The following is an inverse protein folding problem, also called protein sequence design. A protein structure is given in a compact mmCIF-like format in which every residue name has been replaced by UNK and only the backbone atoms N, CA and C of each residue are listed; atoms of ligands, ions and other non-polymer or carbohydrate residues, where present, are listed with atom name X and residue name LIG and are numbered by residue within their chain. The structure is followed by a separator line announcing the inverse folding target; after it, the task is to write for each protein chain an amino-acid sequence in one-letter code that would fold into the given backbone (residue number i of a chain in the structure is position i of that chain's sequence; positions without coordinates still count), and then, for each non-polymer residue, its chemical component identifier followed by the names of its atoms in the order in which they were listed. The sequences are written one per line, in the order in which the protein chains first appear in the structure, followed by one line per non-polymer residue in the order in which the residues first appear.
data_IF_046722917227
#
_entry.id   IF_046722917227
#
_cell.length_a   1.000
_cell.length_b   1.000
_cell.length_c   1.000
_cell.angle_alpha   90.00
_cell.angle_beta   90.00
_cell.angle_gamma   90.00
#
_symmetry.space_group_name_H-M   'P 1'
#
loop_
_entity.id
_entity.type
_entity.pdbx_description
1 polymer ?
#
# COMPACT_ATOMS: atom_id res chain seq x y z
N UNK A 1 -3.93 -24.16 80.33
CA UNK A 1 -4.46 -23.22 79.41
C UNK A 1 -5.57 -23.78 78.49
N UNK A 2 -7.01 -24.01 78.44
CA UNK A 2 -7.41 -24.96 77.98
C UNK A 2 -7.93 -24.76 76.52
N UNK A 3 -7.82 -25.62 75.25
CA UNK A 3 -8.75 -25.42 74.45
C UNK A 3 -9.73 -25.28 73.79
N UNK A 4 -10.55 -24.33 72.98
CA UNK A 4 -11.95 -24.96 73.02
C UNK A 4 -12.28 -25.16 71.60
N UNK A 5 -13.12 -26.55 71.26
CA UNK A 5 -13.65 -27.16 70.68
C UNK A 5 -13.61 -27.22 69.34
N UNK A 6 -13.73 -28.25 68.52
CA UNK A 6 -14.25 -28.93 66.74
C UNK A 6 -15.25 -28.52 66.56
N UNK A 7 -16.00 -28.04 65.49
CA UNK A 7 -17.23 -28.32 65.20
C UNK A 7 -17.22 -29.63 64.35
N UNK A 8 -18.22 -30.23 64.44
CA UNK A 8 -18.85 -31.01 63.05
C UNK A 8 -18.72 -31.17 61.82
N UNK A 9 -17.86 -31.66 61.32
CA UNK A 9 -18.26 -31.57 59.17
C UNK A 9 -19.83 -31.69 59.34
N UNK A 10 -20.27 -31.22 58.74
CA UNK A 10 -21.50 -31.34 58.28
C UNK A 10 -21.22 -32.40 56.98
N UNK A 11 -21.56 -33.71 56.71
CA UNK A 11 -21.84 -34.65 55.69
C UNK A 11 -23.08 -35.15 55.56
N UNK A 12 -24.27 -34.16 54.45
CA UNK A 12 -25.16 -34.62 53.79
C UNK A 12 -25.43 -34.77 52.49
N UNK A 13 -25.42 -35.43 51.79
CA UNK A 13 -25.37 -36.22 50.62
C UNK A 13 -26.88 -35.79 49.37
N UNK A 14 -27.10 -34.69 49.61
CA UNK A 14 -28.16 -34.82 48.91
C UNK A 14 -28.11 -35.01 47.14
N UNK A 15 -28.69 -36.05 46.82
CA UNK A 15 -28.81 -36.61 45.75
C UNK A 15 -30.29 -35.98 44.63
N UNK A 16 -29.71 -35.01 43.34
CA UNK A 16 -30.19 -35.08 42.27
C UNK A 16 -29.52 -33.49 41.62
N UNK A 17 -28.49 -34.06 40.68
CA UNK A 17 -28.51 -33.28 39.61
C UNK A 17 -27.79 -34.48 38.67
N UNK A 18 -28.83 -34.48 37.48
CA UNK A 18 -28.66 -35.17 36.05
C UNK A 18 -27.84 -34.97 35.72
N UNK A 19 -26.86 -35.94 34.84
CA UNK A 19 -25.30 -35.56 34.37
C UNK A 19 -25.60 -34.70 32.83
N UNK A 20 -24.97 -33.63 33.43
CA UNK A 20 -24.39 -32.39 31.81
C UNK A 20 -23.06 -33.50 31.52
N UNK A 21 -23.13 -34.35 30.70
CA UNK A 21 -22.12 -34.40 29.57
C UNK A 21 -22.11 -33.02 28.79
N UNK A 22 -20.43 -32.80 28.87
CA UNK A 22 -20.38 -31.62 28.30
C UNK A 22 -20.03 -31.75 26.72
N UNK A 23 -21.67 -30.96 26.59
CA UNK A 23 -21.96 -30.60 25.09
C UNK A 23 -21.33 -29.82 24.35
N UNK A 24 -20.68 -30.86 22.96
CA UNK A 24 -19.60 -30.00 22.51
C UNK A 24 -20.19 -28.46 21.92
N UNK A 25 -19.63 -27.65 22.37
CA UNK A 25 -20.33 -26.45 21.75
C UNK A 25 -20.01 -26.61 20.28
N UNK A 26 -20.99 -26.24 19.70
CA UNK A 26 -20.83 -25.75 18.14
C UNK A 26 -19.48 -24.61 17.87
N UNK A 27 -18.60 -25.09 17.21
CA UNK A 27 -17.37 -24.62 16.36
C UNK A 27 -17.79 -23.41 15.88
N UNK A 28 -18.16 -22.18 16.51
CA UNK A 28 -18.23 -20.74 15.85
C UNK A 28 -18.23 -20.59 14.93
N UNK A 29 -18.83 -20.85 13.52
CA UNK A 29 -18.22 -20.01 12.08
C UNK A 29 -18.10 -18.92 11.86
N UNK A 30 -17.54 -18.49 11.10
CA UNK A 30 -17.25 -16.85 10.76
C UNK A 30 -18.93 -16.64 10.44
N UNK A 31 -19.48 -16.92 10.20
CA UNK A 31 -20.72 -16.66 9.85
C UNK A 31 -21.67 -16.37 11.46
N UNK A 32 -21.18 -17.10 12.11
CA UNK A 32 -21.54 -16.74 13.52
C UNK A 32 -21.26 -15.74 14.37
N UNK A 33 -19.86 -15.76 13.69
CA UNK A 33 -19.01 -14.45 14.64
C UNK A 33 -19.67 -13.29 13.92
N UNK A 34 -20.14 -13.17 12.92
CA UNK A 34 -20.76 -11.87 11.69
C UNK A 34 -22.02 -11.98 12.71
N UNK A 35 -22.72 -12.55 12.55
CA UNK A 35 -24.48 -12.82 13.34
C UNK A 35 -24.22 -12.42 14.89
N UNK A 36 -23.34 -12.59 15.56
CA UNK A 36 -22.89 -11.97 16.75
C UNK A 36 -22.92 -10.91 16.97
N UNK A 37 -22.17 -10.09 15.86
CA UNK A 37 -21.92 -8.22 15.65
C UNK A 37 -22.63 -8.03 15.04
N UNK A 38 -23.52 -8.37 14.29
CA UNK A 38 -24.71 -7.68 13.55
C UNK A 38 -26.01 -7.76 14.56
N UNK A 39 -26.24 -8.61 15.20
CA UNK A 39 -27.40 -8.75 16.43
C UNK A 39 -26.70 -7.58 17.65
N UNK A 40 -25.41 -7.47 17.77
CA UNK A 40 -24.86 -6.54 18.71
C UNK A 40 -25.44 -4.91 18.52
N UNK A 41 -25.09 -4.91 17.45
CA UNK A 41 -25.17 -3.84 16.05
C UNK A 41 -26.77 -2.99 15.92
N UNK A 42 -27.63 -4.38 15.65
CA UNK A 42 -29.03 -4.02 15.89
C UNK A 42 -29.58 -3.90 16.96
N UNK A 43 -29.53 -4.30 18.08
CA UNK A 43 -29.64 -4.07 19.27
C UNK A 43 -29.63 -2.70 19.70
N UNK A 44 -29.00 -1.30 19.45
CA UNK A 44 -29.31 -0.10 19.36
C UNK A 44 -28.94 0.52 18.19
N UNK A 45 -30.04 0.67 17.23
CA UNK A 45 -29.77 1.26 15.76
C UNK A 45 -29.61 2.82 16.04
N UNK A 46 -30.04 3.56 17.05
CA UNK A 46 -30.02 4.72 17.17
C UNK A 46 -28.55 5.31 17.68
N UNK A 47 -27.76 4.37 17.76
CA UNK A 47 -26.24 5.01 17.94
C UNK A 47 -25.31 5.02 16.86
N UNK A 48 -24.48 5.68 16.57
CA UNK A 48 -23.86 6.29 15.63
C UNK A 48 -22.75 5.17 15.45
N UNK A 49 -22.49 4.61 14.69
CA UNK A 49 -20.95 3.81 14.62
C UNK A 49 -20.03 4.13 14.13
N UNK A 50 -19.06 4.51 14.59
CA UNK A 50 -17.80 5.13 14.53
C UNK A 50 -16.75 3.96 14.26
N UNK A 51 -17.17 4.17 12.76
CA UNK A 51 -15.76 3.04 11.94
C UNK A 51 -14.24 3.47 12.05
N UNK A 52 -13.32 3.31 12.77
CA UNK A 52 -12.34 3.56 12.77
C UNK A 52 -11.74 4.08 11.50
N UNK A 53 -11.54 5.17 11.62
CA UNK A 53 -10.61 6.01 10.89
C UNK A 53 -9.09 5.68 10.26
N UNK A 54 -8.60 5.11 9.70
CA UNK A 54 -7.19 4.41 9.36
C UNK A 54 -6.37 5.10 10.27
N UNK A 55 -4.84 3.95 10.11
CA UNK A 55 -4.02 3.56 11.14
C UNK A 55 -3.39 5.07 11.46
N UNK A 56 -3.23 5.68 12.93
CA UNK A 56 -3.10 6.87 13.05
C UNK A 56 -1.53 6.95 12.46
N UNK A 57 -0.79 7.99 12.33
CA UNK A 57 0.80 7.48 12.05
C UNK A 57 1.35 7.86 13.81
N UNK A 58 2.52 7.47 13.90
CA UNK A 58 3.00 7.89 15.21
C UNK A 58 3.78 8.80 15.13
N UNK A 59 3.23 9.92 16.13
CA UNK A 59 3.90 11.66 16.05
C UNK A 59 4.56 11.63 17.54
N UNK A 60 5.50 11.83 17.52
CA UNK A 60 5.71 12.62 18.94
C UNK A 60 5.34 14.21 18.97
N UNK A 61 5.03 14.18 20.54
CA UNK A 61 4.28 15.45 21.20
C UNK A 61 5.19 16.09 20.73
N UNK A 62 4.99 17.37 20.31
CA UNK A 62 5.75 18.41 20.25
C UNK A 62 6.66 19.38 21.46
N UNK A 63 7.93 19.53 21.26
CA UNK A 63 8.86 20.14 22.82
C UNK A 63 8.03 21.47 23.09
N UNK A 64 8.30 21.43 24.29
CA UNK A 64 7.42 22.56 24.97
C UNK A 64 8.39 23.58 24.78
N UNK A 65 7.53 24.70 24.46
CA UNK A 65 8.48 26.24 24.20
C UNK A 65 9.58 26.95 25.36
N UNK A 66 8.76 26.75 26.44
CA UNK A 66 9.50 27.42 27.45
C UNK A 66 9.42 26.36 28.83
N UNK A 67 10.66 26.07 29.00
CA UNK A 67 10.68 25.07 30.84
C UNK A 67 11.23 26.37 31.53
N UNK A 68 9.86 26.26 32.65
CA UNK A 68 9.91 27.16 33.47
C UNK A 68 10.48 26.24 34.69
N UNK A 69 11.12 25.50 34.80
CA UNK A 69 12.23 24.72 35.58
C UNK A 69 13.99 24.70 35.43
N UNK A 70 14.36 25.90 34.76
CA UNK A 70 15.64 25.75 34.19
C UNK A 70 16.41 26.50 35.52
N UNK A 71 17.15 25.32 36.01
CA UNK A 71 18.47 25.71 36.89
C UNK A 71 19.50 25.98 36.27
N UNK A 72 20.48 27.55 37.08
CA UNK A 72 21.34 28.28 36.36
C UNK A 72 22.58 27.17 35.69
N UNK A 73 23.03 27.62 34.92
CA UNK A 73 24.37 26.93 33.94
C UNK A 73 25.43 26.40 34.78
N UNK A 74 25.31 27.03 36.11
CA UNK A 74 26.68 26.86 36.73
C UNK A 74 26.22 25.99 38.10
N UNK A 75 25.20 25.10 38.15
CA UNK A 75 24.61 24.98 39.29
C UNK A 75 24.32 23.10 39.33
N UNK A 76 25.33 22.29 40.14
CA UNK A 76 25.55 21.28 40.17
C UNK A 76 24.16 20.46 40.14
N UNK A 77 24.50 19.28 39.63
CA UNK A 77 23.68 18.27 39.32
C UNK A 77 23.00 17.57 40.23
N UNK A 78 21.40 18.00 39.83
CA UNK A 78 19.85 17.86 41.27
C UNK A 78 19.69 16.27 41.11
N UNK A 79 19.49 15.57 41.51
CA UNK A 79 18.71 14.29 41.94
C UNK A 79 17.90 13.67 40.96
N UNK A 80 16.88 14.85 40.54
CA UNK A 80 15.95 14.63 39.17
C UNK A 80 16.57 14.88 38.03
N UNK A 81 18.38 15.04 37.87
CA UNK A 81 18.26 15.29 36.59
C UNK A 81 18.70 14.19 35.95
N UNK A 82 18.93 13.11 36.03
CA UNK A 82 18.93 11.86 35.89
C UNK A 82 17.72 11.43 35.15
N UNK A 83 16.64 11.58 35.67
CA UNK A 83 15.10 10.92 35.13
C UNK A 83 15.00 12.04 34.34
N UNK A 84 15.09 13.68 34.17
CA UNK A 84 15.41 14.54 32.94
C UNK A 84 15.85 13.99 31.52
N UNK A 85 16.72 13.84 31.75
CA UNK A 85 17.91 13.16 30.97
C UNK A 85 17.59 11.67 30.09
N UNK A 86 17.17 11.12 31.07
CA UNK A 86 16.34 9.36 30.59
C UNK A 86 15.52 9.63 29.84
N UNK A 87 14.22 11.07 30.21
CA UNK A 87 13.16 10.79 29.15
C UNK A 87 13.32 11.59 28.03
N UNK A 88 14.33 12.74 28.22
CA UNK A 88 14.82 13.37 27.35
C UNK A 88 15.21 12.44 26.09
N UNK A 89 16.23 11.63 26.05
CA UNK A 89 17.26 10.83 25.45
C UNK A 89 16.22 10.04 24.70
N UNK A 90 14.64 8.95 25.59
CA UNK A 90 14.00 8.34 24.92
C UNK A 90 13.37 9.02 24.21
N UNK A 91 13.24 10.27 24.01
CA UNK A 91 11.90 11.11 23.34
C UNK A 91 12.94 11.18 22.01
N UNK A 92 13.97 11.61 22.16
CA UNK A 92 15.07 12.26 20.94
C UNK A 92 15.24 10.85 20.07
N UNK A 93 15.43 9.71 20.68
CA UNK A 93 15.91 8.85 20.10
C UNK A 93 14.33 8.19 19.44
N UNK A 94 13.08 7.89 20.02
CA UNK A 94 11.88 8.15 19.30
C UNK A 94 11.84 8.94 18.41
N UNK A 95 12.49 10.32 17.99
CA UNK A 95 12.34 11.36 17.21
C UNK A 95 13.11 10.62 16.24
N UNK A 96 14.35 10.50 16.53
CA UNK A 96 15.38 10.03 15.47
C UNK A 96 14.86 8.98 14.72
N UNK A 97 14.45 8.01 15.55
CA UNK A 97 13.33 6.33 14.75
C UNK A 97 12.19 6.49 14.43
N UNK A 98 11.46 7.85 14.48
CA UNK A 98 10.49 7.84 13.54
C UNK A 98 10.47 8.74 12.32
N UNK A 99 11.64 9.69 12.25
CA UNK A 99 12.30 10.64 10.86
C UNK A 99 12.67 9.50 9.88
N UNK A 100 13.81 8.44 10.24
CA UNK A 100 13.86 7.18 9.69
C UNK A 100 13.59 6.57 8.89
N UNK A 101 12.10 5.85 9.68
CA UNK A 101 11.25 4.89 9.27
C UNK A 101 10.72 5.46 7.96
N UNK A 102 10.33 7.05 8.17
CA UNK A 102 9.65 7.79 6.82
C UNK A 102 10.06 7.95 6.24
N UNK A 103 11.57 8.34 6.16
CA UNK A 103 12.35 8.61 5.38
C UNK A 103 12.80 7.09 4.31
N UNK A 104 12.82 6.23 5.16
CA UNK A 104 12.95 4.87 4.79
C UNK A 104 11.82 4.39 3.60
N UNK A 105 10.12 4.74 4.38
CA UNK A 105 9.03 4.31 4.09
C UNK A 105 8.85 5.39 2.64
N UNK A 106 9.16 6.32 2.34
CA UNK A 106 8.95 7.25 1.19
C UNK A 106 10.15 6.90 0.16
N UNK A 107 11.50 6.59 0.70
CA UNK A 107 12.03 5.98 -0.62
C UNK A 107 11.65 5.10 -1.19
N UNK A 108 11.43 3.62 -0.33
CA UNK A 108 10.55 2.59 -0.65
C UNK A 108 9.54 2.63 -1.67
N UNK A 109 8.61 3.57 -1.55
CA UNK A 109 7.69 4.18 -2.48
C UNK A 109 7.77 4.90 -3.31
N UNK A 110 8.59 5.54 -3.49
CA UNK A 110 9.18 6.27 -4.06
C UNK A 110 9.76 5.66 -5.43
N UNK A 111 10.58 4.62 -4.95
CA UNK A 111 11.18 3.49 -6.04
C UNK A 111 10.03 2.38 -6.40
N UNK A 112 8.77 2.17 -5.48
CA UNK A 112 7.89 1.15 -5.82
C UNK A 112 7.31 1.86 -7.10
N UNK A 113 6.26 2.95 -6.91
CA UNK A 113 5.95 4.09 -8.02
C UNK A 113 7.02 4.02 -9.86
N UNK A 114 7.99 4.24 -9.54
CA UNK A 114 8.76 4.53 -10.58
C UNK A 114 8.96 2.85 -11.18
N UNK A 115 9.15 1.62 -10.52
CA UNK A 115 8.82 0.45 -11.05
C UNK A 115 7.46 0.18 -11.60
N UNK A 116 7.02 0.64 -10.85
CA UNK A 116 5.39 0.75 -11.37
C UNK A 116 5.01 1.32 -12.78
N UNK A 117 5.10 2.56 -12.82
CA UNK A 117 4.99 3.36 -14.06
C UNK A 117 5.98 2.87 -15.11
N UNK A 118 7.10 2.01 -14.59
CA UNK A 118 8.30 1.43 -16.33
C UNK A 118 7.62 0.34 -16.75
N UNK A 119 6.40 -0.31 -15.58
CA UNK A 119 5.75 -1.40 -16.13
C UNK A 119 4.72 -0.96 -16.74
N UNK A 120 4.21 -0.21 -16.23
CA UNK A 120 2.55 0.19 -16.99
C UNK A 120 3.38 1.47 -18.62
N UNK A 121 4.36 1.74 -18.54
CA UNK A 121 4.77 2.42 -19.87
C UNK A 121 4.88 1.45 -21.09
N UNK A 122 6.10 -0.01 -20.41
CA UNK A 122 5.81 -0.89 -21.13
C UNK A 122 4.75 -1.68 -21.67
N UNK A 123 3.69 -1.54 -20.84
CA UNK A 123 2.10 -2.80 -21.08
C UNK A 123 1.48 -1.31 -22.02
N UNK A 124 1.67 -0.27 -22.30
CA UNK A 124 1.12 0.73 -22.90
C UNK A 124 1.68 1.15 -23.86
N UNK A 125 3.24 0.64 -24.45
CA UNK A 125 3.80 0.49 -25.54
C UNK A 125 3.70 -0.80 -26.17
N UNK A 126 3.41 -1.57 -25.47
CA UNK A 126 3.33 -2.97 -26.22
C UNK A 126 1.76 -2.56 -26.60
N UNK A 127 0.75 -2.13 -26.08
CA UNK A 127 -0.64 -2.60 -26.74
C UNK A 127 -1.05 -1.30 -27.41
N UNK A 128 -0.47 -0.12 -27.54
CA UNK A 128 -0.43 0.66 -28.14
C UNK A 128 -0.15 0.39 -29.65
N UNK A 129 1.35 -0.15 -30.07
CA UNK A 129 1.58 -0.33 -31.32
C UNK A 129 0.62 -1.63 -31.89
N UNK A 130 -0.01 -2.53 -31.01
CA UNK A 130 -0.71 -3.20 -31.04
C UNK A 130 -2.20 -2.99 -31.75
N UNK A 131 -2.42 -1.71 -31.20
CA UNK A 131 -3.79 -1.22 -31.30
C UNK A 131 -3.56 -0.57 -32.87
N UNK A 132 -2.48 -0.04 -32.78
CA UNK A 132 -1.91 0.94 -34.25
C UNK A 132 -1.92 -0.19 -35.11
N UNK A 133 -1.83 -1.23 -35.22
CA UNK A 133 -1.54 -2.35 -36.20
C UNK A 133 -3.42 -2.65 -36.81
N UNK A 134 -3.85 -3.08 -35.35
CA UNK A 134 -5.30 -3.21 -35.87
C UNK A 134 -6.46 -2.22 -36.42
N UNK A 135 -5.74 -0.53 -36.12
CA UNK A 135 -6.07 0.28 -36.91
C UNK A 135 -5.79 0.17 -38.55
N UNK A 136 -4.56 0.26 -38.17
CA UNK A 136 -4.04 0.88 -40.08
C UNK A 136 -5.33 -0.96 -40.65
N UNK A 137 -5.31 -2.11 -40.35
CA UNK A 137 -5.91 -3.10 -40.69
C UNK A 137 -7.62 -2.98 -40.83
N UNK A 138 -8.17 -2.33 -39.84
CA UNK A 138 -9.92 -1.44 -39.94
C UNK A 138 -9.65 -0.44 -41.17
N UNK A 139 -9.01 0.38 -41.52
CA UNK A 139 -8.91 1.22 -41.72
C UNK A 139 -9.19 0.85 -43.66
N UNK A 140 -7.86 0.05 -43.65
CA UNK A 140 -7.48 -0.77 -44.92
C UNK A 140 -8.78 -1.58 -45.23
N UNK A 141 -9.82 -2.05 -44.49
CA UNK A 141 -10.64 -3.21 -45.04
C UNK A 141 -11.98 -1.84 -45.05
N UNK A 142 -12.27 -1.13 -44.15
CA UNK A 142 -13.25 0.27 -44.41
C UNK A 142 -13.21 0.90 -45.75
N UNK A 143 -11.82 1.58 -46.12
CA UNK A 143 -11.52 2.28 -47.53
C UNK A 143 -11.51 0.94 -48.80
N UNK A 144 -11.46 -0.19 -49.01
CA UNK A 144 -11.98 -1.14 -49.53
C UNK A 144 -13.56 -1.44 -49.79
N UNK A 145 -14.19 -0.80 -49.01
CA UNK A 145 -15.26 -0.74 -49.14
C UNK A 145 -16.76 0.25 -49.59
N UNK A 146 -16.76 0.61 -51.14
CA UNK A 146 -17.33 1.88 -51.95
C UNK A 146 -18.48 2.17 -50.79
N UNK A 147 -18.55 3.52 -50.44
CA UNK A 147 -19.92 3.73 -49.96
C UNK A 147 -20.69 3.94 -50.88
N UNK A 148 -21.48 2.48 -50.75
CA UNK A 148 -22.44 2.32 -52.06
C UNK A 148 -23.77 1.11 -51.23
N UNK A 149 -23.83 1.75 -49.49
CA UNK A 149 -25.71 0.87 -49.31
C UNK A 149 -26.47 2.40 -48.98
N UNK A 150 -26.97 2.81 -50.13
CA UNK A 150 -28.39 3.40 -50.22
C UNK A 150 -29.48 2.15 -49.89
N UNK A 151 -30.43 2.42 -49.45
CA UNK A 151 -31.49 1.54 -48.37
C UNK A 151 -32.39 1.46 -49.27
N UNK A 152 -32.52 0.33 -49.77
CA UNK A 152 -33.64 -0.26 -50.05
C UNK A 152 -33.99 -1.65 -49.87
N UNK A 153 -34.98 -1.96 -49.01
CA UNK A 153 -35.44 -3.18 -48.45
C UNK A 153 -35.82 -4.19 -49.39
N UNK A 154 -36.05 -4.96 -50.02
CA UNK A 154 -36.26 -6.04 -50.56
C UNK A 154 -35.31 -7.70 -50.46
N UNK A 155 -36.14 -8.43 -50.03
CA UNK A 155 -35.24 -9.64 -49.73
C UNK A 155 -35.12 -10.82 -50.14
N UNK A 156 -34.35 -11.36 -49.40
CA UNK A 156 -34.21 -12.68 -49.59
C UNK A 156 -33.37 -13.76 -50.81
N UNK A 157 -32.00 -14.21 -49.88
CA UNK A 157 -31.48 -15.21 -51.33
C UNK A 157 -29.79 -15.32 -50.78
N UNK A 158 -29.43 -16.50 -50.09
CA UNK A 158 -28.22 -16.73 -49.51
C UNK A 158 -27.33 -17.05 -50.87
N UNK A 159 -26.26 -16.73 -50.24
CA UNK A 159 -24.74 -16.59 -51.04
C UNK A 159 -23.96 -17.28 -50.15
N UNK A 160 -23.35 -18.65 -49.95
CA UNK A 160 -22.29 -19.52 -49.78
C UNK A 160 -21.16 -18.66 -50.24
N UNK A 161 -20.17 -18.26 -49.23
CA UNK A 161 -18.87 -17.37 -49.45
C UNK A 161 -17.69 -18.59 -48.57
N UNK A 162 -17.20 -19.30 -49.65
CA UNK A 162 -16.23 -20.01 -49.50
C UNK A 162 -15.08 -19.46 -48.85
N UNK A 163 -14.68 -19.82 -47.63
CA UNK A 163 -13.92 -18.90 -47.31
C UNK A 163 -12.40 -19.85 -47.52
N UNK A 164 -11.95 -19.37 -49.05
CA UNK A 164 -10.86 -19.83 -49.43
C UNK A 164 -9.11 -19.26 -48.27
N UNK A 165 -8.65 -20.37 -47.85
CA UNK A 165 -7.70 -20.69 -46.98
C UNK A 165 -6.03 -20.24 -47.78
N UNK A 166 -6.21 -18.78 -47.53
CA UNK A 166 -4.66 -18.34 -47.94
C UNK A 166 -4.32 -17.12 -46.11
N UNK A 167 -3.93 -17.85 -45.33
CA UNK A 167 -3.14 -17.35 -43.82
C UNK A 167 -2.17 -18.41 -44.02
N UNK A 168 -0.69 -17.77 -43.73
CA UNK A 168 0.44 -18.60 -43.34
C UNK A 168 0.13 -19.92 -41.87
N UNK A 169 0.42 -20.69 -42.33
CA UNK A 169 0.27 -21.97 -41.02
C UNK A 169 0.59 -21.46 -40.11
N UNK A 170 0.14 -21.04 -39.32
CA UNK A 170 0.52 -20.97 -37.71
C UNK A 170 0.74 -22.42 -37.23
N UNK A 171 2.12 -23.01 -37.11
CA UNK A 171 2.63 -23.51 -36.43
C UNK A 171 2.43 -23.56 -34.92
N UNK A 172 1.33 -24.09 -34.12
CA UNK A 172 2.03 -24.15 -32.97
C UNK A 172 2.74 -25.32 -32.23
N UNK A 173 3.47 -24.01 -32.20
CA UNK A 173 5.01 -25.09 -31.03
C UNK A 173 5.16 -25.72 -29.53
N UNK A 174 4.92 -26.95 -29.67
CA UNK A 174 4.70 -27.13 -28.21
C UNK A 174 5.80 -26.87 -27.40
N UNK A 175 5.71 -25.67 -26.13
CA UNK A 175 6.99 -25.74 -25.08
C UNK A 175 8.18 -26.54 -24.99
N UNK A 176 9.19 -26.14 -25.63
CA UNK A 176 10.36 -26.78 -25.01
C UNK A 176 11.37 -27.50 -26.59
N UNK A 177 11.35 -27.13 -27.70
CA UNK A 177 11.93 -27.09 -28.98
C UNK A 177 13.08 -25.38 -29.22
N UNK A 178 13.86 -25.41 -28.62
CA UNK A 178 15.06 -24.44 -29.61
C UNK A 178 16.27 -24.89 -29.97
N UNK A 179 16.63 -24.59 -31.16
CA UNK A 179 18.04 -24.87 -31.66
C UNK A 179 17.67 -23.62 -32.64
N UNK A 180 18.55 -22.55 -32.16
CA UNK A 180 19.85 -22.30 -32.87
C UNK A 180 19.56 -21.41 -34.39
N UNK A 181 18.73 -19.95 -34.39
CA UNK A 181 19.01 -19.14 -35.39
C UNK A 181 20.00 -17.98 -34.98
N UNK A 182 21.39 -18.22 -35.14
CA UNK A 182 22.94 -17.12 -35.25
C UNK A 182 22.50 -16.14 -35.96
N UNK A 183 22.08 -14.96 -35.27
CA UNK A 183 22.65 -13.55 -35.85
C UNK A 183 23.34 -13.02 -34.70
N UNK A 184 24.47 -12.96 -35.08
CA UNK A 184 25.81 -12.12 -34.80
C UNK A 184 25.46 -11.04 -34.84
N UNK A 185 25.35 -9.61 -34.03
CA UNK A 185 25.89 -8.06 -34.26
C UNK A 185 26.47 -7.88 -33.27
N UNK A 186 27.65 -7.72 -32.45
CA UNK A 186 28.51 -6.53 -32.18
C UNK A 186 28.10 -5.93 -31.16
N UNK A 187 28.73 -6.11 -30.06
CA UNK A 187 29.36 -5.16 -28.82
C UNK A 187 29.32 -3.74 -28.43
N UNK A 188 29.05 -3.19 -27.44
CA UNK A 188 29.54 -2.58 -26.63
C UNK A 188 28.58 -1.97 -25.61
N UNK A 189 28.79 -1.05 -24.54
CA UNK A 189 30.36 -1.17 -24.08
C UNK A 189 29.30 -1.37 -22.21
N UNK A 190 30.86 -1.87 -21.75
CA UNK A 190 30.17 -1.80 -20.35
C UNK A 190 30.18 -0.25 -19.11
N UNK A 191 29.36 -0.36 -18.23
CA UNK A 191 29.13 0.79 -17.56
C UNK A 191 31.00 1.17 -17.18
N UNK A 192 31.14 2.61 -16.94
CA UNK A 192 32.19 3.21 -16.19
C UNK A 192 32.03 3.15 -14.55
N UNK A 193 33.11 2.81 -14.10
CA UNK A 193 33.41 2.57 -12.69
C UNK A 193 33.97 4.49 -12.45
N UNK A 194 32.74 4.81 -11.65
CA UNK A 194 32.95 6.20 -11.05
C UNK A 194 33.53 5.90 -9.87
N UNK A 195 34.77 6.45 -9.80
CA UNK A 195 35.71 6.56 -8.62
C UNK A 195 35.02 8.19 -8.05
N UNK A 196 34.41 8.09 -6.47
CA UNK A 196 33.87 9.22 -5.27
C UNK A 196 34.75 10.08 -5.45
N UNK A 197 35.36 10.99 -5.83
CA UNK A 197 36.13 12.21 -5.43
C UNK A 197 35.28 13.31 -4.78
N UNK A 198 35.32 13.08 -3.32
CA UNK A 198 34.57 13.99 -2.45
C UNK A 198 34.92 15.67 -2.89
N UNK A 199 33.96 16.22 -3.46
CA UNK A 199 34.19 17.80 -3.53
C UNK A 199 33.62 18.42 -1.97
N UNK A 200 34.04 18.84 -0.97
CA UNK A 200 33.47 20.20 -0.16
C UNK A 200 32.85 20.81 -0.19
N UNK A 201 31.13 21.27 0.15
CA UNK A 201 30.64 22.60 -0.67
C UNK A 201 31.05 23.43 0.40
N UNK A 202 31.47 24.88 -0.45
CA UNK A 202 31.62 26.14 -0.47
C UNK A 202 30.26 26.78 0.97
N UNK A 203 30.44 27.08 1.14
CA UNK A 203 29.06 27.87 2.46
C UNK A 203 28.12 28.89 0.84
N UNK A 204 27.33 28.81 0.43
CA UNK A 204 25.90 29.82 0.06
C UNK A 204 26.41 31.30 0.83
N UNK A 205 26.49 32.10 0.03
CA UNK A 205 26.27 33.56 0.41
C UNK A 205 24.65 33.85 0.41
N UNK A 206 24.12 34.36 1.37
CA UNK A 206 22.57 34.66 1.49
C UNK A 206 22.36 35.93 0.41
N UNK A 207 21.70 35.60 -0.22
CA UNK A 207 21.24 36.67 -1.31
C UNK A 207 20.11 37.53 -0.58
N UNK A 208 19.87 38.39 -0.61
CA UNK A 208 19.25 39.99 0.17
C UNK A 208 17.90 40.06 -0.19
N UNK A 209 16.57 39.63 0.23
CA UNK A 209 15.25 39.80 -0.47
C UNK A 209 14.86 41.37 -0.88
N UNK A 210 14.72 40.98 -2.10
CA UNK A 210 13.78 42.24 -2.80
C UNK A 210 12.48 42.45 -2.45
N UNK A 211 11.65 43.62 -1.65
CA UNK A 211 10.41 43.79 -1.48
C UNK A 211 10.10 44.81 -2.35
N UNK A 212 9.33 43.95 -2.44
CA UNK A 212 8.10 44.68 -3.74
C UNK A 212 7.14 45.38 -3.60
N UNK A 213 6.87 46.38 -3.50
CA UNK A 213 6.02 47.65 -3.18
C UNK A 213 4.80 47.80 -4.51
N UNK A 214 3.62 47.34 -3.84
CA UNK A 214 2.25 47.70 -4.80
C UNK A 214 2.01 49.28 -4.62
N UNK A 215 1.92 49.72 -5.82
CA UNK A 215 1.52 51.17 -5.38
C UNK A 215 0.03 51.15 -6.61
N UNK A 216 -0.93 51.32 -5.65
CA UNK A 216 -2.45 51.32 -6.42
C UNK A 216 -2.55 52.39 -6.80
N UNK A 217 -3.01 52.92 -8.13
CA UNK A 217 -3.38 54.13 -8.79
C UNK A 217 -4.91 53.71 -8.97
N UNK A 218 -5.82 55.11 -8.50
CA UNK A 218 -6.53 55.28 -8.76
C UNK A 218 -7.66 55.88 -9.83
#
# INVERSE_FOLDING_TARGET
MASPDRTPRDLSPDSHASGSRPTKKPRTTVADLQRRQLDKLLANPEKEVVLPTGIVKKELRAPHDMMKNVQGSSAGAGSGEFHVYKQSRRREYERLQIMEEESKAEEERAAFAKRQADRDAEAESKTAKNRAKRQKRKQGKNGSKPAAIENTPTGGGGLKRKLEASGPKIAFRRPGEDEDGEEEEEVGPAPPHVEEKVEEPEPQRAVEETKITIVDED
#
